data_IF_192071903932
#
_entry.id   IF_192071903932
#
_cell.length_a   1.000
_cell.length_b   1.000
_cell.length_c   1.000
_cell.angle_alpha   90.00
_cell.angle_beta   90.00
_cell.angle_gamma   90.00
#
_symmetry.space_group_name_H-M   'P 1'
#
loop_
_entity.id
_entity.type
_entity.pdbx_description
1 polymer ?
#
# COMPACT_ATOMS: atom_id res chain seq x y z
N UNK A 1 14.21 -13.51 8.34
CA UNK A 1 14.84 -12.84 6.89
C UNK A 1 14.22 -11.75 6.71
N UNK A 2 14.95 -10.49 6.63
CA UNK A 2 14.38 -9.17 6.01
C UNK A 2 14.12 -9.27 4.63
N UNK A 3 12.66 -9.40 4.43
CA UNK A 3 11.84 -9.37 2.84
C UNK A 3 11.92 -8.21 3.09
N UNK A 4 12.41 -6.99 2.69
CA UNK A 4 11.92 -5.65 2.66
C UNK A 4 10.96 -5.86 1.19
N UNK A 5 10.06 -5.31 1.17
CA UNK A 5 9.41 -5.92 -0.15
C UNK A 5 10.06 -4.74 -1.51
N UNK A 6 9.94 -4.98 -2.29
CA UNK A 6 10.48 -3.89 -3.30
C UNK A 6 9.25 -2.98 -3.69
N UNK A 7 8.15 -3.26 -3.29
CA UNK A 7 6.79 -2.23 -3.56
C UNK A 7 6.70 -1.10 -2.71
N UNK A 8 6.89 -1.55 -1.15
CA UNK A 8 6.40 -0.76 -0.42
C UNK A 8 7.32 -0.57 0.60
N UNK A 9 7.33 -0.12 1.76
CA UNK A 9 8.18 0.60 2.94
C UNK A 9 7.76 0.35 3.85
N UNK A 10 7.28 -0.84 5.54
CA UNK A 10 6.93 -0.53 6.90
C UNK A 10 8.37 0.50 7.93
N UNK A 11 7.75 1.30 7.82
CA UNK A 11 8.56 2.17 9.19
C UNK A 11 8.66 1.59 9.99
N UNK A 12 10.19 1.35 10.90
CA UNK A 12 10.84 0.55 11.96
C UNK A 12 11.62 1.51 12.34
N UNK A 13 11.49 1.68 14.17
CA UNK A 13 12.09 2.34 14.65
C UNK A 13 13.58 1.54 15.04
N UNK A 14 14.68 1.86 15.76
CA UNK A 14 16.02 1.49 15.74
C UNK A 14 15.94 0.13 16.89
N UNK A 15 14.98 0.10 17.25
CA UNK A 15 14.57 -1.39 18.22
C UNK A 15 14.05 -2.66 17.28
N UNK A 16 13.75 -1.72 16.10
CA UNK A 16 13.05 -2.94 15.00
C UNK A 16 11.62 -2.87 15.45
N UNK A 17 10.82 -2.20 16.18
CA UNK A 17 9.48 -1.98 16.26
C UNK A 17 8.80 -1.28 15.23
N UNK A 18 7.31 -1.48 14.86
CA UNK A 18 6.83 -0.46 13.90
C UNK A 18 6.69 0.79 14.28
N UNK A 19 6.97 2.00 13.20
CA UNK A 19 6.37 3.05 13.80
C UNK A 19 5.62 4.22 13.18
N UNK A 20 4.72 4.55 13.41
CA UNK A 20 3.92 5.04 13.39
C UNK A 20 4.16 6.44 12.15
N UNK A 21 3.58 6.48 10.68
CA UNK A 21 3.75 7.45 9.90
C UNK A 21 2.33 8.79 10.27
N UNK A 22 2.42 10.13 9.64
CA UNK A 22 1.57 10.76 9.76
C UNK A 22 0.84 10.79 8.33
N UNK A 23 1.30 10.76 7.44
CA UNK A 23 1.49 10.36 5.50
C UNK A 23 1.58 8.97 5.40
N UNK A 24 0.49 8.64 4.59
CA UNK A 24 0.97 7.68 3.33
C UNK A 24 1.46 8.28 1.70
N UNK A 25 2.88 7.70 1.43
CA UNK A 25 2.86 8.23 0.01
C UNK A 25 2.46 6.72 -0.93
N UNK A 26 2.05 7.26 -1.83
CA UNK A 26 1.29 6.20 -2.96
C UNK A 26 1.92 6.87 -4.15
N UNK A 27 2.96 6.23 -4.76
CA UNK A 27 3.44 6.49 -5.79
C UNK A 27 2.68 5.76 -7.20
N UNK A 28 1.96 6.61 -8.01
CA UNK A 28 1.27 6.23 -8.63
C UNK A 28 1.79 5.84 -10.14
N UNK A 29 3.03 6.83 -10.44
CA UNK A 29 3.48 6.56 -11.38
C UNK A 29 5.24 6.73 -11.00
N UNK A 30 6.12 6.26 -12.12
CA UNK A 30 7.36 7.36 -12.10
C UNK A 30 7.90 8.34 -12.00
N UNK A 31 6.61 9.33 -12.01
CA UNK A 31 6.73 11.20 -11.73
C UNK A 31 5.98 11.65 -10.91
N UNK A 32 5.08 10.76 -10.36
CA UNK A 32 3.47 11.45 -10.04
C UNK A 32 3.56 10.63 -8.34
N UNK A 33 3.46 11.40 -7.29
CA UNK A 33 3.03 10.47 -5.77
C UNK A 33 1.51 11.34 -5.40
N UNK A 34 0.98 10.85 -4.38
CA UNK A 34 0.00 11.43 -3.98
C UNK A 34 0.67 11.25 -2.10
N UNK A 35 0.05 11.90 -1.51
CA UNK A 35 0.35 11.92 -0.02
C UNK A 35 -1.06 11.99 0.54
N UNK A 36 -1.63 10.83 1.41
CA UNK A 36 -2.75 11.07 2.28
C UNK A 36 -2.73 10.86 3.59
N UNK A 37 -2.66 11.62 4.15
CA UNK A 37 -2.98 11.45 5.39
C UNK A 37 -3.42 10.22 6.40
N UNK A 38 -2.95 9.85 7.29
CA UNK A 38 -3.42 8.44 8.17
C UNK A 38 -4.53 8.91 9.26
N UNK A 39 -4.39 10.44 9.41
CA UNK A 39 -5.22 11.00 10.17
C UNK A 39 -6.69 10.86 9.52
N UNK A 40 -6.58 10.93 8.65
CA UNK A 40 -8.10 10.96 7.47
C UNK A 40 -8.02 9.54 7.14
N UNK A 41 -7.67 8.54 7.77
CA UNK A 41 -8.10 7.05 6.71
C UNK A 41 -8.99 6.67 8.43
N UNK A 42 -10.28 6.27 7.04
CA UNK A 42 -11.40 6.15 8.13
C UNK A 42 -11.76 4.53 7.93
N UNK A 43 -11.28 4.11 6.41
CA UNK A 43 -11.40 2.18 6.08
C UNK A 43 -10.07 1.39 5.64
N UNK A 44 -10.04 0.68 5.95
CA UNK A 44 -9.78 -0.42 4.83
C UNK A 44 -10.18 -1.79 4.94
N UNK A 45 -9.91 -2.64 3.83
CA UNK A 45 -10.43 -3.59 3.63
C UNK A 45 -9.31 -4.23 2.97
N UNK A 46 -9.43 -6.03 3.23
CA UNK A 46 -8.31 -6.48 2.13
C UNK A 46 -8.85 -7.88 2.18
N UNK A 47 -9.17 -8.15 0.85
CA UNK A 47 -9.30 -9.18 0.45
C UNK A 47 -9.02 -10.31 -0.75
N UNK A 48 -8.38 -11.47 -0.40
CA UNK A 48 -7.66 -12.30 -1.04
C UNK A 48 -7.85 -13.40 -1.66
N UNK A 49 -7.89 -13.11 -2.94
CA UNK A 49 -8.21 -14.17 -3.80
C UNK A 49 -7.00 -15.34 -4.78
N UNK A 50 -7.42 -16.21 -5.42
CA UNK A 50 -6.42 -17.30 -5.66
C UNK A 50 -5.22 -16.64 -6.40
N UNK A 51 -5.20 -15.45 -7.35
CA UNK A 51 -4.33 -15.64 -8.03
C UNK A 51 -4.65 -13.45 -7.52
N UNK A 52 -5.37 -12.45 -7.14
CA UNK A 52 -4.63 -11.58 -7.23
C UNK A 52 -5.76 -10.96 -5.56
N UNK A 53 -4.52 -10.16 -4.81
CA UNK A 53 -4.80 -9.54 -3.53
C UNK A 53 -5.71 -8.32 -3.90
N UNK A 54 -6.82 -7.66 -3.28
CA UNK A 54 -7.06 -6.43 -3.35
C UNK A 54 -6.72 -5.69 -1.82
N UNK A 55 -6.43 -4.95 -1.73
CA UNK A 55 -6.46 -3.52 -0.76
C UNK A 55 -7.07 -2.57 -0.59
N UNK A 56 -8.54 -2.24 -0.83
CA UNK A 56 -9.21 -0.74 -0.32
C UNK A 56 -8.68 -0.11 0.87
N UNK A 57 -8.99 1.08 0.86
CA UNK A 57 -8.66 2.08 2.06
C UNK A 57 -9.33 3.40 1.86
N UNK A 58 -10.40 3.56 2.33
CA UNK A 58 -11.03 5.03 2.33
C UNK A 58 -10.40 6.16 3.03
N UNK A 59 -10.55 7.22 2.52
CA UNK A 59 -9.71 8.39 3.39
C UNK A 59 -11.14 9.51 3.15
N UNK A 60 -10.91 10.41 4.04
CA UNK A 60 -12.11 11.44 3.91
C UNK A 60 -12.49 11.90 2.76
N UNK A 61 -11.51 12.39 1.58
CA UNK A 61 -11.77 12.59 0.38
C UNK A 61 -11.17 11.72 -0.50
N UNK A 62 -10.95 10.66 -0.22
CA UNK A 62 -9.96 9.50 -1.48
C UNK A 62 -10.41 7.91 -1.13
N UNK A 63 -10.35 7.71 -2.59
CA UNK A 63 -10.53 6.12 -2.17
C UNK A 63 -9.67 5.53 -3.04
N UNK A 64 -8.48 4.72 -2.12
CA UNK A 64 -7.46 4.29 -2.84
C UNK A 64 -7.81 2.98 -2.91
N UNK A 65 -7.44 1.48 -4.28
CA UNK A 65 -7.47 0.62 -4.14
C UNK A 65 -5.66 -0.24 -5.16
N UNK A 66 -5.68 -0.82 -3.97
CA UNK A 66 -4.22 -1.75 -4.68
C UNK A 66 -4.02 -2.76 -5.11
N UNK A 67 -4.03 -3.39 -5.96
CA UNK A 67 -4.34 -4.66 -6.51
C UNK A 67 -2.90 -5.21 -6.42
N UNK A 68 -2.50 -6.38 -6.58
CA UNK A 68 -1.35 -6.98 -6.45
C UNK A 68 -1.41 -8.56 -5.87
N UNK A 69 -0.33 -9.18 -5.33
CA UNK A 69 -0.10 -10.18 -4.72
C UNK A 69 0.44 -10.04 -3.43
N UNK A 70 0.21 -11.41 -2.53
CA UNK A 70 0.78 -11.34 -1.36
C UNK A 70 0.57 -9.90 -0.63
N UNK A 71 -0.35 -9.42 -0.72
CA UNK A 71 -0.35 -8.00 0.12
C UNK A 71 -1.06 -7.99 1.62
N UNK A 72 -1.19 -9.00 2.36
CA UNK A 72 -1.78 -9.64 3.65
C UNK A 72 -0.80 -9.00 4.82
N UNK A 73 0.29 -8.54 4.26
CA UNK A 73 1.61 -7.96 5.22
C UNK A 73 1.42 -6.48 5.16
N UNK A 74 1.58 -5.91 3.63
CA UNK A 74 0.96 -4.55 3.81
C UNK A 74 -0.21 -4.31 4.38
N UNK A 75 -1.72 -5.26 4.35
CA UNK A 75 -2.44 -4.94 4.82
C UNK A 75 -2.87 -4.85 6.43
N UNK A 76 -2.41 -5.04 6.91
CA UNK A 76 -1.45 -5.67 8.15
C UNK A 76 -0.78 -4.38 8.92
N UNK A 77 0.00 -4.04 8.32
CA UNK A 77 0.58 -3.12 8.43
C UNK A 77 -0.03 -1.74 8.02
N UNK A 78 -1.59 -1.67 7.49
CA UNK A 78 -1.71 -0.59 7.83
C UNK A 78 -2.56 -0.27 9.33
N UNK A 79 -3.19 -0.80 9.91
CA UNK A 79 -3.58 -1.04 11.12
C UNK A 79 -2.23 0.09 11.83
N UNK A 80 -1.20 -0.04 12.18
CA UNK A 80 -0.44 0.92 12.85
C UNK A 80 0.08 1.93 11.86
N UNK A 81 -0.37 2.03 11.36
CA UNK A 81 -0.23 3.48 10.33
C UNK A 81 1.49 3.37 9.84
N UNK A 82 2.42 2.20 9.96
CA UNK A 82 3.40 2.24 9.61
C UNK A 82 4.14 1.98 8.31
N UNK A 83 3.28 2.17 7.54
CA UNK A 83 3.35 1.73 5.78
C UNK A 83 4.17 3.33 5.33
N UNK A 84 5.18 3.65 5.03
CA UNK A 84 5.98 5.20 4.76
C UNK A 84 5.44 5.39 3.41
N UNK A 85 5.79 4.30 2.65
CA UNK A 85 5.45 4.49 0.74
C UNK A 85 5.15 3.02 0.40
N UNK A 86 4.31 3.23 -0.60
CA UNK A 86 3.36 1.93 -1.61
C UNK A 86 3.90 2.52 -3.27
N UNK A 87 3.95 1.77 -3.67
CA UNK A 87 4.53 1.98 -5.14
C UNK A 87 4.24 1.06 -6.53
N UNK A 88 4.38 0.48 -7.50
CA UNK A 88 4.08 -0.38 -8.27
C UNK A 88 5.42 -1.06 -8.71
N UNK A 89 5.22 -2.19 -9.15
CA UNK A 89 6.18 -3.11 -9.73
C UNK A 89 6.92 -2.46 -10.86
N UNK A 90 7.77 -2.55 -11.34
CA UNK A 90 8.36 -1.99 -12.47
C UNK A 90 8.28 -3.13 -12.93
N UNK A 91 7.53 -2.99 -14.34
CA UNK A 91 7.29 -3.98 -15.58
C UNK A 91 8.09 -4.89 -15.61
N UNK A 92 9.69 -4.84 -15.45
CA UNK A 92 10.64 -5.53 -15.84
C UNK A 92 10.71 -6.52 -14.35
N UNK A 93 10.18 -6.56 -13.65
CA UNK A 93 10.68 -7.09 -12.06
C UNK A 93 9.60 -8.01 -11.77
N UNK A 94 8.41 -7.94 -13.18
CA UNK A 94 7.19 -8.98 -12.03
C UNK A 94 7.29 -10.28 -12.35
N UNK A 95 8.09 -10.62 -13.44
CA UNK A 95 8.49 -12.24 -13.48
C UNK A 95 9.59 -12.82 -12.63
N UNK A 96 10.30 -11.70 -11.84
CA UNK A 96 11.46 -11.85 -10.62
C UNK A 96 11.26 -12.34 -9.22
N UNK A 97 10.34 -11.61 -9.34
CA UNK A 97 9.98 -11.69 -7.93
C UNK A 97 9.62 -12.93 -7.33
N UNK A 98 10.08 -13.46 -6.28
CA UNK A 98 9.92 -14.77 -5.76
C UNK A 98 8.07 -14.43 -5.31
N UNK A 99 7.46 -15.87 -5.05
CA UNK A 99 6.35 -15.74 -5.23
C UNK A 99 5.67 -15.76 -3.50
N UNK A 100 6.48 -14.90 -2.43
CA UNK A 100 6.57 -14.97 -1.01
C UNK A 100 6.66 -13.06 -1.04
N UNK A 101 6.97 -12.59 -1.63
CA UNK A 101 7.45 -10.84 -1.51
C UNK A 101 5.52 -10.46 -2.08
N UNK A 102 5.64 -9.40 -1.67
CA UNK A 102 4.03 -8.52 -1.50
C UNK A 102 4.63 -7.95 -2.60
N UNK A 103 3.70 -7.70 -4.07
CA UNK A 103 3.86 -7.49 -5.46
C UNK A 103 2.62 -6.62 -5.39
N UNK A 104 2.98 -4.83 -5.98
CA UNK A 104 2.08 -3.80 -6.25
C UNK A 104 1.84 -3.65 -7.53
N UNK A 105 0.43 -4.07 -8.75
CA UNK A 105 0.42 -4.31 -9.94
C UNK A 105 -0.52 -3.14 -10.20
N UNK A 106 -1.33 -2.61 -9.48
CA UNK A 106 -2.01 -1.63 -9.57
C UNK A 106 -2.08 -0.34 -8.63
N UNK A 107 -1.94 0.49 -8.74
CA UNK A 107 -2.72 1.70 -7.63
C UNK A 107 -3.44 2.78 -7.89
N UNK A 108 -5.03 2.55 -7.61
CA UNK A 108 -5.85 3.52 -8.19
C UNK A 108 -6.60 4.48 -6.97
N UNK A 109 -6.19 5.95 -7.63
CA UNK A 109 -6.68 6.94 -6.43
C UNK A 109 -8.37 7.63 -7.15
N UNK A 110 -8.76 7.73 -6.15
CA UNK A 110 -10.06 8.22 -6.79
C UNK A 110 -10.76 9.19 -5.58
N UNK A 111 -10.96 10.70 -6.24
CA UNK A 111 -11.73 11.75 -5.14
C UNK A 111 -13.02 11.01 -4.94
N UNK A 112 -13.29 10.90 -3.61
CA UNK A 112 -14.69 10.73 -3.30
C UNK A 112 -15.70 11.97 -3.26
N UNK A 113 -15.91 12.38 -4.25
CA UNK A 113 -16.88 13.43 -4.78
C UNK A 113 -18.07 12.87 -3.86
N UNK A 114 -18.63 13.48 -3.51
CA UNK A 114 -20.29 13.60 -2.87
C UNK A 114 -20.59 13.30 -4.91
N UNK A 115 -20.99 12.91 -5.29
CA UNK A 115 -22.53 13.04 -6.00
C UNK A 115 -23.12 13.35 -5.53
N UNK A 116 -23.32 14.81 -5.61
CA UNK A 116 -24.94 15.44 -5.37
C UNK A 116 -25.89 15.05 -6.70
#
# INVERSE_FOLDING_TARGET
MNTESTCYKISRGINGNPMPQDNLRLETSSTCFCLLSYHHMDFAKFESAREHDTLTISFLNHQVRIGGRNLRELAVAMQGRCVEFIKLVPGRYSAVTGNEAGLVESIEVEASGERN
#
